data_IF_281123738356
#
_entry.id   IF_281123738356
#
_cell.length_a   1.000
_cell.length_b   1.000
_cell.length_c   1.000
_cell.angle_alpha   90.00
_cell.angle_beta   90.00
_cell.angle_gamma   90.00
#
_symmetry.space_group_name_H-M   'P 1'
#
loop_
_entity.id
_entity.type
_entity.pdbx_description
1 polymer ?
#
# COMPACT_ATOMS: atom_id res chain seq x y z
N UNK A 1 11.73 -33.62 -62.74
CA UNK A 1 11.21 -33.59 -61.72
C UNK A 1 12.07 -33.08 -60.30
N UNK A 2 11.82 -32.34 -60.19
CA UNK A 2 13.07 -31.58 -58.97
C UNK A 2 12.11 -31.69 -57.89
N UNK A 3 12.58 -31.99 -56.81
CA UNK A 3 11.60 -31.71 -54.93
C UNK A 3 12.33 -31.29 -54.36
N UNK A 4 11.15 -29.72 -53.60
CA UNK A 4 11.40 -29.89 -52.11
C UNK A 4 12.52 -29.05 -52.16
N UNK A 5 12.00 -27.40 -51.22
CA UNK A 5 12.16 -27.03 -49.73
C UNK A 5 11.70 -26.06 -49.27
N UNK A 6 10.49 -26.43 -48.22
CA UNK A 6 9.81 -25.58 -47.27
C UNK A 6 10.28 -25.21 -46.31
N UNK A 7 10.47 -23.80 -45.96
CA UNK A 7 11.53 -23.56 -45.15
C UNK A 7 10.09 -22.46 -44.62
N UNK A 8 9.73 -23.38 -43.15
CA UNK A 8 8.99 -22.69 -42.10
C UNK A 8 10.12 -22.28 -40.92
N UNK A 9 9.74 -20.75 -40.57
CA UNK A 9 10.77 -20.54 -39.59
C UNK A 9 10.21 -20.27 -38.39
N UNK A 10 9.62 -21.18 -37.05
CA UNK A 10 9.20 -21.41 -36.02
C UNK A 10 9.80 -20.25 -35.11
N UNK A 11 8.91 -19.31 -34.99
CA UNK A 11 9.54 -18.09 -34.01
C UNK A 11 9.14 -18.55 -32.68
N UNK A 12 10.20 -18.70 -31.84
CA UNK A 12 9.62 -19.21 -30.41
C UNK A 12 9.19 -17.71 -29.78
N UNK A 13 7.77 -17.54 -29.54
CA UNK A 13 7.99 -16.27 -28.56
C UNK A 13 8.08 -17.51 -26.75
N UNK A 14 8.60 -16.79 -26.16
CA UNK A 14 9.23 -17.29 -24.46
C UNK A 14 8.39 -16.11 -23.93
N UNK A 15 6.76 -16.93 -23.85
CA UNK A 15 5.98 -16.58 -22.94
C UNK A 15 6.91 -16.35 -21.04
N UNK A 16 7.57 -15.05 -20.92
CA UNK A 16 8.22 -15.19 -19.74
C UNK A 16 7.02 -15.08 -18.03
N UNK A 17 6.61 -15.93 -18.14
CA UNK A 17 5.54 -16.19 -16.61
C UNK A 17 6.38 -15.71 -15.93
N UNK A 18 6.22 -14.79 -14.85
CA UNK A 18 6.23 -14.27 -13.87
C UNK A 18 5.88 -15.21 -12.84
N UNK A 19 7.18 -15.74 -11.98
CA UNK A 19 6.51 -16.53 -11.22
C UNK A 19 5.55 -16.51 -9.76
N UNK A 20 4.27 -16.69 -10.11
CA UNK A 20 3.50 -16.82 -8.98
C UNK A 20 3.67 -17.04 -7.78
N UNK A 21 4.48 -16.22 -7.04
CA UNK A 21 5.13 -16.39 -5.92
C UNK A 21 4.31 -15.92 -4.46
N UNK A 22 4.71 -17.38 -3.75
CA UNK A 22 4.08 -18.40 -2.97
C UNK A 22 3.78 -17.06 -1.46
N UNK A 23 2.25 -17.04 -1.10
CA UNK A 23 1.76 -15.97 -0.69
C UNK A 23 2.75 -16.22 0.75
N UNK A 24 3.89 -15.45 0.65
CA UNK A 24 4.30 -15.15 2.11
C UNK A 24 3.82 -14.96 3.34
N UNK A 25 3.89 -15.80 4.10
CA UNK A 25 3.00 -15.55 5.34
C UNK A 25 4.17 -14.85 6.41
N UNK A 26 3.67 -13.37 6.05
CA UNK A 26 4.00 -12.51 6.96
C UNK A 26 4.01 -12.58 8.36
N UNK A 27 3.16 -13.09 8.62
CA UNK A 27 2.41 -13.32 10.56
C UNK A 27 3.79 -14.21 11.36
N UNK A 28 4.95 -14.88 10.57
CA UNK A 28 5.89 -15.12 11.25
C UNK A 28 6.99 -14.44 11.49
N UNK A 29 7.07 -13.39 10.71
CA UNK A 29 7.95 -12.23 10.62
C UNK A 29 7.89 -11.01 12.29
N UNK A 30 9.03 -10.91 12.50
CA UNK A 30 8.71 -9.83 14.01
C UNK A 30 8.27 -8.33 13.15
N UNK A 31 8.25 -7.41 14.06
CA UNK A 31 7.31 -5.97 13.49
C UNK A 31 8.86 -5.67 13.37
N UNK A 32 9.88 -5.66 13.59
CA UNK A 32 11.74 -4.85 13.15
C UNK A 32 12.18 -5.96 12.18
N UNK A 33 11.45 -6.89 12.21
CA UNK A 33 12.03 -7.34 10.47
C UNK A 33 10.70 -7.22 9.68
N UNK A 34 9.97 -6.39 9.66
CA UNK A 34 9.45 -6.19 9.05
C UNK A 34 9.35 -4.78 8.41
N UNK A 35 9.84 -3.93 9.31
CA UNK A 35 9.87 -2.50 8.80
C UNK A 35 11.43 -2.47 8.33
N UNK A 36 12.67 -3.55 8.80
CA UNK A 36 14.01 -3.39 7.67
C UNK A 36 13.85 -4.08 6.70
N UNK A 37 12.93 -4.84 6.38
CA UNK A 37 12.57 -5.69 4.95
C UNK A 37 11.70 -4.61 4.70
N UNK A 38 10.48 -4.06 5.08
CA UNK A 38 9.67 -3.44 4.22
C UNK A 38 9.76 -2.85 2.82
N UNK A 39 10.92 -2.13 2.13
CA UNK A 39 11.34 -2.12 0.65
C UNK A 39 10.77 -3.63 -0.29
N UNK A 40 11.54 -4.26 0.38
CA UNK A 40 11.39 -5.83 -0.37
C UNK A 40 9.56 -6.72 -0.04
N UNK A 41 9.18 -6.24 0.63
CA UNK A 41 7.53 -7.13 1.10
C UNK A 41 6.44 -6.47 0.30
N UNK A 42 5.74 -7.52 -0.02
CA UNK A 42 4.63 -6.99 -0.24
C UNK A 42 3.75 -5.95 0.90
N UNK A 43 2.83 -4.94 0.04
CA UNK A 43 1.87 -4.41 0.77
C UNK A 43 1.28 -4.47 2.15
N UNK A 44 1.07 -6.16 1.68
CA UNK A 44 0.00 -6.32 3.16
C UNK A 44 0.84 -6.75 3.96
N UNK A 45 2.31 -7.22 4.53
CA UNK A 45 3.03 -6.57 5.44
C UNK A 45 2.47 -5.94 6.29
N UNK A 46 2.70 -4.56 5.59
CA UNK A 46 2.56 -2.70 6.60
C UNK A 46 1.34 -3.13 7.23
N UNK A 47 0.21 -3.51 6.71
CA UNK A 47 -0.89 -3.81 7.25
C UNK A 47 -0.91 -5.11 8.72
N UNK A 48 0.18 -5.76 8.73
CA UNK A 48 0.15 -6.47 9.81
C UNK A 48 1.19 -6.00 10.76
N UNK A 49 2.09 -5.33 10.49
CA UNK A 49 2.62 -4.25 11.45
C UNK A 49 1.56 -2.81 11.76
N UNK A 50 1.03 -2.43 11.19
CA UNK A 50 0.05 -1.91 11.74
C UNK A 50 -1.16 -2.13 12.61
N UNK A 51 -2.06 -3.04 12.44
CA UNK A 51 -2.26 -4.07 13.39
C UNK A 51 -1.73 -4.09 14.68
N UNK A 52 -0.33 -5.04 14.14
CA UNK A 52 0.17 -4.92 16.16
C UNK A 52 0.69 -3.62 17.05
N UNK A 53 1.41 -2.48 15.97
CA UNK A 53 1.44 -1.30 16.44
C UNK A 53 0.13 -0.76 17.30
N UNK A 54 -0.99 -0.74 16.83
CA UNK A 54 -1.72 -0.42 16.93
C UNK A 54 -2.26 -1.20 18.56
N UNK A 55 -2.16 -2.68 18.50
CA UNK A 55 -2.54 -2.96 19.71
C UNK A 55 -1.80 -2.90 21.02
N UNK A 56 -0.43 -2.21 20.56
CA UNK A 56 0.43 -2.01 21.49
C UNK A 56 0.68 -1.01 21.58
N UNK A 57 -0.17 -0.02 21.37
CA UNK A 57 -0.45 1.28 22.11
C UNK A 57 0.02 2.14 21.24
N UNK A 58 1.29 1.89 20.28
CA UNK A 58 1.96 2.74 19.47
C UNK A 58 1.13 3.15 17.73
N UNK A 59 -0.29 3.31 18.59
CA UNK A 59 -1.12 4.41 17.09
C UNK A 59 -0.78 5.25 15.86
N UNK A 60 0.21 6.28 16.62
CA UNK A 60 1.10 6.82 15.48
C UNK A 60 1.47 6.22 14.86
N UNK A 61 2.36 4.99 14.71
CA UNK A 61 3.14 4.60 14.09
C UNK A 61 2.68 3.30 13.60
N UNK A 62 2.19 3.04 14.13
CA UNK A 62 0.63 2.11 13.42
C UNK A 62 -0.36 2.76 11.71
N UNK A 63 -0.29 4.47 12.23
CA UNK A 63 -0.86 4.90 10.96
C UNK A 63 0.29 5.41 9.93
N UNK A 64 1.12 5.88 10.33
CA UNK A 64 2.39 5.43 9.44
C UNK A 64 2.72 4.59 8.81
N UNK A 65 2.95 3.29 9.31
CA UNK A 65 3.17 2.00 8.39
C UNK A 65 1.77 1.61 7.42
N UNK A 66 0.44 1.79 8.03
CA UNK A 66 -0.80 1.92 7.22
C UNK A 66 -1.20 2.88 6.11
N UNK A 67 -0.47 3.85 6.23
CA UNK A 67 -0.64 4.65 5.07
C UNK A 67 0.34 4.30 3.84
N UNK A 68 1.49 3.94 4.65
CA UNK A 68 2.65 3.89 3.88
C UNK A 68 2.12 2.28 2.48
N UNK A 69 1.80 1.58 3.46
CA UNK A 69 1.20 -0.17 3.11
C UNK A 69 0.65 0.53 2.22
N UNK A 70 -0.97 1.57 2.72
CA UNK A 70 -1.99 1.93 1.21
C UNK A 70 -1.07 2.21 0.53
N UNK A 71 -0.27 3.58 0.41
CA UNK A 71 0.37 3.90 -0.71
C UNK A 71 0.58 2.56 -1.81
N UNK A 72 1.55 1.87 -1.37
CA UNK A 72 2.02 0.54 -1.79
C UNK A 72 0.96 -0.39 -2.42
N UNK A 73 -0.07 -0.45 -1.97
CA UNK A 73 -0.61 -1.41 -2.11
C UNK A 73 -1.74 -0.48 -3.61
N UNK A 74 -2.12 0.40 -3.37
CA UNK A 74 -2.85 1.06 -4.31
C UNK A 74 -1.94 1.38 -5.72
N UNK A 75 -0.60 1.26 -5.35
CA UNK A 75 0.24 1.22 -6.34
C UNK A 75 0.58 0.07 -7.09
N UNK A 76 0.65 -1.05 -6.89
CA UNK A 76 0.69 -2.24 -6.99
C UNK A 76 -0.95 -2.89 -7.43
N UNK A 77 -1.91 -2.77 -7.60
CA UNK A 77 -3.38 -2.48 -7.88
C UNK A 77 -3.24 -1.87 -8.98
N UNK A 78 -2.79 -0.20 -9.11
CA UNK A 78 -2.89 0.27 -10.38
C UNK A 78 -1.76 -0.18 -11.50
N UNK A 79 -0.39 -0.51 -11.01
CA UNK A 79 0.34 -0.92 -11.87
C UNK A 79 0.32 -2.41 -12.42
N UNK A 80 -0.38 -3.13 -11.74
CA UNK A 80 -0.72 -4.53 -12.39
C UNK A 80 -2.05 -4.84 -12.94
N UNK A 81 -3.37 -3.60 -12.65
CA UNK A 81 -4.59 -3.56 -13.78
C UNK A 81 -5.09 -4.78 -13.53
N UNK A 82 -5.96 -5.21 -14.45
CA UNK A 82 -6.93 -6.60 -14.13
C UNK A 82 -6.03 -7.47 -13.86
N UNK A 83 -4.77 -8.16 -13.65
CA UNK A 83 -4.01 -9.13 -13.36
C UNK A 83 -4.07 -9.06 -11.57
N UNK A 84 -4.04 -7.39 -11.18
CA UNK A 84 -3.94 -7.32 -9.69
C UNK A 84 -6.19 -7.26 -8.80
N UNK A 85 -6.65 -8.20 -9.67
CA UNK A 85 -7.78 -7.98 -8.83
C UNK A 85 -8.13 -8.58 -7.74
N UNK A 86 -6.87 -9.97 -7.66
CA UNK A 86 -7.13 -10.93 -6.31
C UNK A 86 -6.50 -9.57 -5.40
N UNK A 87 -5.52 -9.09 -5.47
CA UNK A 87 -4.80 -7.88 -4.56
C UNK A 87 -5.54 -6.73 -4.10
N UNK A 88 -6.85 -6.40 -5.10
CA UNK A 88 -7.74 -5.84 -4.44
C UNK A 88 -9.02 -5.85 -3.70
N UNK A 89 -8.90 -7.52 -4.05
CA UNK A 89 -10.12 -7.95 -2.73
C UNK A 89 -9.14 -8.11 -1.09
N UNK A 90 -8.01 -8.45 -1.77
CA UNK A 90 -7.25 -8.37 -0.38
C UNK A 90 -6.86 -7.19 0.66
N UNK A 91 -6.83 -6.14 -0.40
CA UNK A 91 -6.93 -4.54 -0.07
C UNK A 91 -8.05 -4.16 0.67
N UNK A 92 -8.85 -4.65 0.12
CA UNK A 92 -10.23 -4.62 0.48
C UNK A 92 -10.64 -4.43 2.10
N UNK A 93 -9.96 -5.98 2.19
CA UNK A 93 -10.52 -6.48 3.31
C UNK A 93 -9.53 -6.19 4.23
N UNK A 94 -8.09 -5.84 4.28
CA UNK A 94 -7.01 -5.07 5.04
C UNK A 94 -7.49 -4.22 5.42
N UNK A 95 -8.51 -2.90 4.52
CA UNK A 95 -8.96 -1.84 4.87
C UNK A 95 -10.05 -1.81 5.76
N UNK A 96 -10.35 -3.05 5.47
CA UNK A 96 -11.29 -2.95 6.84
C UNK A 96 -11.23 -3.21 8.08
N UNK A 97 -10.65 -4.31 8.11
CA UNK A 97 -10.21 -5.15 9.40
C UNK A 97 -8.78 -4.28 10.37
N UNK A 98 -7.93 -3.68 9.78
CA UNK A 98 -6.96 -3.14 10.06
C UNK A 98 -7.05 -1.47 9.61
N UNK A 99 -7.36 -1.10 8.62
CA UNK A 99 -7.33 0.41 8.37
C UNK A 99 -8.56 0.50 9.09
N UNK A 100 -9.50 0.80 9.46
CA UNK A 100 -10.68 1.19 9.64
C UNK A 100 -10.52 1.25 11.29
N UNK A 101 -9.93 0.49 11.92
CA UNK A 101 -9.60 1.04 13.13
C UNK A 101 -8.40 1.99 13.74
N UNK A 102 -7.15 1.76 12.78
CA UNK A 102 -6.51 2.64 12.69
C UNK A 102 -6.38 4.25 12.21
N UNK A 103 -7.29 3.76 11.49
CA UNK A 103 -8.12 5.52 11.02
C UNK A 103 -9.09 6.13 12.10
N UNK A 104 -9.76 5.73 12.89
CA UNK A 104 -10.56 5.58 14.01
C UNK A 104 -9.82 6.14 15.04
N UNK A 105 -8.62 5.64 15.43
CA UNK A 105 -7.52 6.12 16.14
C UNK A 105 -7.02 7.65 15.99
N UNK A 106 -6.34 7.26 14.61
CA UNK A 106 -5.45 8.76 13.77
C UNK A 106 -6.34 9.95 13.82
N UNK A 107 -7.35 9.93 13.32
CA UNK A 107 -8.10 10.75 12.64
C UNK A 107 -8.96 11.78 14.67
N UNK A 108 -8.07 11.27 15.41
CA UNK A 108 -8.96 11.55 16.75
C UNK A 108 -8.03 13.01 16.98
N UNK A 109 -6.97 12.94 16.09
CA UNK A 109 -5.72 13.88 16.49
C UNK A 109 -5.38 14.42 14.78
N UNK A 110 -5.50 15.95 14.32
CA UNK A 110 -5.77 15.65 12.77
C UNK A 110 -3.76 16.18 12.44
N UNK A 111 -3.13 16.76 13.60
CA UNK A 111 -1.82 17.03 13.29
C UNK A 111 -1.05 15.49 13.31
N UNK A 112 -1.38 14.56 14.39
CA UNK A 112 -1.08 13.11 13.87
C UNK A 112 -1.20 12.28 12.75
N UNK A 113 -2.58 12.62 12.30
CA UNK A 113 -3.07 12.47 11.12
C UNK A 113 -2.47 12.71 9.65
N UNK A 114 -2.34 14.38 10.00
CA UNK A 114 -1.54 14.92 8.51
C UNK A 114 -0.11 14.02 9.03
N UNK A 115 0.82 14.22 10.03
CA UNK A 115 2.18 13.24 10.19
C UNK A 115 1.92 11.98 9.25
N UNK A 116 0.85 11.37 9.61
CA UNK A 116 1.44 9.71 9.33
C UNK A 116 1.20 10.54 7.59
N UNK A 117 0.48 10.77 7.13
CA UNK A 117 0.34 10.62 5.42
C UNK A 117 1.85 11.43 4.71
N UNK A 118 2.30 12.50 5.90
CA UNK A 118 3.74 12.81 5.55
C UNK A 118 5.11 11.94 5.29
N UNK A 119 4.67 11.51 6.30
CA UNK A 119 5.39 10.14 6.88
C UNK A 119 5.71 9.06 5.95
N UNK A 120 3.94 8.53 5.21
CA UNK A 120 4.37 7.61 4.18
C UNK A 120 4.79 7.79 2.62
N UNK A 121 4.33 8.97 2.72
CA UNK A 121 4.71 9.94 0.94
C UNK A 121 6.05 9.72 1.46
N UNK A 122 6.98 10.75 2.31
CA UNK A 122 8.67 10.54 2.69
C UNK A 122 9.14 9.42 2.58
N UNK A 123 8.71 7.89 3.04
CA UNK A 123 9.29 7.10 3.41
C UNK A 123 9.09 6.24 1.70
N UNK A 124 7.87 6.30 1.13
CA UNK A 124 7.82 5.69 -0.20
C UNK A 124 9.18 6.46 -0.53
N UNK A 125 9.23 8.31 -1.29
CA UNK A 125 10.01 8.72 -1.76
C UNK A 125 11.41 8.18 -1.41
N UNK A 126 11.76 7.89 -0.05
CA UNK A 126 13.35 7.68 0.55
C UNK A 126 13.92 6.38 0.12
N UNK A 127 12.46 5.31 -0.08
CA UNK A 127 12.89 4.00 -0.43
C UNK A 127 12.47 3.25 -1.45
N UNK A 128 13.37 2.12 -1.68
CA UNK A 128 13.02 1.84 -3.19
C UNK A 128 11.77 0.45 -3.21
N UNK A 129 11.76 0.10 -3.98
CA UNK A 129 10.07 -0.71 -4.02
C UNK A 129 10.73 -2.26 -4.82
N UNK A 130 10.91 -3.13 -4.26
CA UNK A 130 11.56 -4.28 -4.95
C UNK A 130 9.96 -5.45 -5.04
N UNK A 131 9.02 -4.84 -4.66
CA UNK A 131 7.72 -5.80 -5.04
C UNK A 131 7.13 -5.07 -6.30
N UNK A 132 6.94 -3.58 -6.57
CA UNK A 132 6.48 -3.29 -7.97
C UNK A 132 7.40 -2.23 -8.66
N UNK A 133 8.08 -1.99 -9.85
CA UNK A 133 8.73 -1.22 -10.25
C UNK A 133 8.40 0.47 -10.26
N UNK A 134 8.87 1.07 -9.23
CA UNK A 134 8.74 2.59 -9.77
C UNK A 134 8.90 3.13 -10.67
N UNK A 135 10.20 2.36 -11.78
CA UNK A 135 10.75 2.91 -12.87
C UNK A 135 9.85 2.58 -14.00
N UNK A 136 8.98 1.50 -13.73
CA UNK A 136 8.56 1.07 -15.05
C UNK A 136 6.98 1.56 -14.72
N UNK A 137 6.50 1.65 -13.67
CA UNK A 137 5.27 2.02 -13.45
C UNK A 137 5.05 3.34 -12.42
N UNK A 138 5.55 4.64 -13.08
CA UNK A 138 6.14 6.06 -12.79
C UNK A 138 5.16 6.64 -12.92
N UNK A 139 4.29 6.42 -14.04
CA UNK A 139 2.70 7.39 -14.05
C UNK A 139 1.69 6.74 -12.95
N UNK A 140 1.49 5.38 -12.73
CA UNK A 140 0.62 4.80 -11.46
C UNK A 140 0.91 5.39 -10.48
N UNK A 141 3.03 5.23 -10.26
CA UNK A 141 2.87 5.53 -8.83
C UNK A 141 2.83 6.93 -8.71
N UNK A 142 2.94 8.20 -9.79
CA UNK A 142 2.68 9.37 -9.77
C UNK A 142 1.06 9.68 -9.35
N UNK A 143 0.29 8.74 -9.66
CA UNK A 143 -0.86 9.02 -9.83
C UNK A 143 -1.43 8.36 -8.29
N UNK A 144 -1.23 7.29 -7.98
CA UNK A 144 -1.55 7.34 -6.13
C UNK A 144 -0.99 8.06 -5.42
N UNK A 145 0.12 8.57 -5.26
CA UNK A 145 1.09 9.50 -4.96
C UNK A 145 0.27 10.84 -4.60
N UNK A 146 -0.41 11.21 -6.02
CA UNK A 146 -1.19 12.44 -5.81
C UNK A 146 -2.41 12.31 -5.27
N UNK A 147 -2.90 11.12 -5.34
CA UNK A 147 -4.44 10.70 -4.28
C UNK A 147 -3.82 10.72 -3.07
N UNK A 148 -3.24 10.31 -2.38
CA UNK A 148 -2.60 10.34 -0.96
C UNK A 148 -2.23 11.78 -0.55
N UNK A 149 -1.91 12.85 -1.11
CA UNK A 149 -1.70 14.28 -1.26
C UNK A 149 -2.86 14.66 -1.37
N UNK A 150 -4.00 14.14 -2.09
CA UNK A 150 -5.19 14.85 -1.83
C UNK A 150 -5.55 15.02 -0.75
N UNK A 151 -5.98 13.68 -0.36
CA UNK A 151 -6.19 13.26 1.17
C UNK A 151 -5.87 14.27 2.31
N UNK A 152 -4.74 14.47 2.08
CA UNK A 152 -4.05 15.00 2.81
C UNK A 152 -4.55 16.48 2.88
N UNK A 153 -3.97 17.29 1.93
CA UNK A 153 -4.89 18.31 1.79
C UNK A 153 -6.40 18.64 2.19
N UNK A 154 -7.35 17.86 1.61
CA UNK A 154 -8.59 17.57 2.37
C UNK A 154 -8.38 17.29 3.81
N UNK A 155 -7.93 16.73 4.65
CA UNK A 155 -7.75 16.43 5.80
C UNK A 155 -7.82 18.18 6.49
N UNK A 156 -6.45 18.60 5.97
CA UNK A 156 -6.07 20.23 6.50
C UNK A 156 -7.26 20.91 6.51
N UNK A 157 -7.95 21.25 4.96
CA UNK A 157 -8.50 22.12 4.58
C UNK A 157 -10.30 21.72 5.63
N UNK A 158 -10.36 20.64 6.43
CA UNK A 158 -10.95 20.24 6.91
C UNK A 158 -10.88 20.42 8.70
N UNK A 159 -9.41 20.61 8.72
CA UNK A 159 -8.87 20.78 9.87
C UNK A 159 -9.89 21.06 11.25
N UNK A 160 -10.81 22.09 10.72
CA UNK A 160 -11.14 22.88 12.25
C UNK A 160 -12.43 22.09 12.59
N UNK A 161 -13.05 21.48 11.59
CA UNK A 161 -14.61 20.35 11.39
C UNK A 161 -14.45 19.35 11.82
N UNK A 162 -13.58 18.60 11.93
CA UNK A 162 -12.98 17.05 11.92
C UNK A 162 -13.47 16.64 13.77
N UNK A 163 -12.84 17.59 14.11
CA UNK A 163 -12.98 17.54 15.51
C UNK A 163 -14.37 17.58 16.42
N UNK A 164 -15.38 18.34 15.73
CA UNK A 164 -17.06 18.29 16.01
C UNK A 164 -17.90 17.00 15.42
N UNK A 165 -17.72 16.55 14.09
CA UNK A 165 -17.73 15.68 13.49
C UNK A 165 -17.82 14.31 14.30
N UNK A 166 -16.38 14.08 14.62
CA UNK A 166 -16.19 13.14 15.47
C UNK A 166 -16.71 13.18 16.67
N UNK A 167 -17.19 14.10 17.42
CA UNK A 167 -17.79 13.93 18.46
C UNK A 167 -19.76 13.96 18.45
N UNK A 168 -19.54 14.14 17.12
CA UNK A 168 -21.09 14.33 16.66
C UNK A 168 -21.43 12.40 16.44
N UNK A 169 -20.48 12.19 16.12
CA UNK A 169 -20.82 10.58 16.07
C UNK A 169 -20.07 9.58 16.69
N UNK A 170 -19.90 10.09 17.89
CA UNK A 170 -19.65 9.28 19.25
C UNK A 170 -18.31 9.15 19.40
N UNK A 171 -17.17 9.82 18.30
CA UNK A 171 -15.47 9.19 18.46
C UNK A 171 -15.19 10.17 19.38
N UNK A 172 -14.39 9.69 19.89
CA UNK A 172 -12.67 10.06 20.61
C UNK A 172 -11.97 11.02 19.91
N UNK A 173 -11.80 12.60 20.79
CA UNK A 173 -10.54 13.59 20.11
C UNK A 173 -9.51 13.39 21.02
N UNK A 174 -8.26 12.90 20.72
CA UNK A 174 -7.13 13.10 21.44
C UNK A 174 -6.02 13.97 20.95
#
# INVERSE_FOLDING_TARGET
MKRLLFSVFMAMVAVSAAPAQENADYSKLTNAQIETQAADLHPAAFYILASRLLAEGRGQEAANWMYAGQLRYRFLITAGGEAAQNESVLFSALSEQVGRPVNEYIAGNVDEWLAAMDWALAWDADNPNGFTSKSQHAAALNEVRAGLGKLRANVEAERDNIPGQREANGLENR
#
